data_IF_615994346526
#
_entry.id   IF_615994346526
#
_cell.length_a   1.000
_cell.length_b   1.000
_cell.length_c   1.000
_cell.angle_alpha   90.00
_cell.angle_beta   90.00
_cell.angle_gamma   90.00
#
_symmetry.space_group_name_H-M   'P 1'
#
loop_
_entity.id
_entity.type
_entity.pdbx_description
1 polymer ?
#
# COMPACT_ATOMS: atom_id res chain seq x y z
N UNK A 1 5.65 8.09 -17.16
CA UNK A 1 6.26 8.37 -16.08
C UNK A 1 6.07 7.53 -14.93
N UNK A 2 6.85 6.56 -14.15
CA UNK A 2 6.69 5.62 -13.19
C UNK A 2 5.95 6.64 -12.12
N UNK A 3 5.16 5.95 -10.96
CA UNK A 3 4.86 6.32 -9.76
C UNK A 3 4.83 4.98 -8.87
N UNK A 4 4.38 5.69 -7.37
CA UNK A 4 4.89 4.59 -6.60
C UNK A 4 3.79 5.22 -5.25
N UNK A 5 2.85 3.67 -5.29
CA UNK A 5 1.96 3.68 -4.18
C UNK A 5 3.22 3.56 -2.46
N UNK A 6 3.28 4.17 -1.91
CA UNK A 6 3.82 4.32 -0.62
C UNK A 6 2.30 4.10 0.45
N UNK A 7 2.54 2.98 1.49
CA UNK A 7 1.88 2.77 2.18
C UNK A 7 2.80 2.15 4.17
N UNK A 8 2.64 3.68 4.87
CA UNK A 8 3.49 3.13 6.48
C UNK A 8 2.05 2.92 7.13
N UNK A 9 2.22 1.83 7.67
CA UNK A 9 1.60 1.94 9.02
C UNK A 9 1.57 2.36 10.19
N UNK A 10 1.08 3.58 10.23
CA UNK A 10 1.02 4.03 11.73
C UNK A 10 0.80 3.23 12.87
N UNK A 11 -0.20 2.40 12.93
CA UNK A 11 -1.09 1.66 13.92
C UNK A 11 -1.80 0.29 13.32
N UNK A 12 -1.65 -0.73 13.55
CA UNK A 12 -2.29 -1.85 13.53
C UNK A 12 -3.23 -2.35 15.01
N UNK A 13 -4.15 -2.13 14.50
CA UNK A 13 -5.50 -2.51 15.36
C UNK A 13 -6.29 -3.80 15.52
N UNK A 14 -6.18 -4.07 14.70
CA UNK A 14 -6.55 -5.69 14.57
C UNK A 14 -5.63 -6.66 13.52
N UNK A 15 -4.67 -7.41 13.71
CA UNK A 15 -4.13 -8.08 12.93
C UNK A 15 -4.94 -9.19 11.77
N UNK A 16 -5.89 -9.53 12.66
CA UNK A 16 -6.95 -10.36 11.40
C UNK A 16 -7.14 -9.42 10.08
N UNK A 17 -7.87 -8.40 10.70
CA UNK A 17 -8.02 -7.72 9.32
C UNK A 17 -7.36 -7.10 8.66
N UNK A 18 -5.85 -6.86 8.90
CA UNK A 18 -4.98 -6.51 8.14
C UNK A 18 -4.56 -7.91 7.27
N UNK A 19 -4.62 -8.90 7.75
CA UNK A 19 -4.73 -10.46 7.16
C UNK A 19 -5.29 -10.43 5.82
N UNK A 20 -6.25 -10.61 6.34
CA UNK A 20 -8.00 -10.48 5.28
C UNK A 20 -7.47 -9.46 4.02
N UNK A 21 -7.45 -8.44 4.70
CA UNK A 21 -6.93 -6.93 3.75
C UNK A 21 -6.03 -7.58 2.52
N UNK A 22 -4.50 -8.14 3.09
CA UNK A 22 -3.37 -8.23 2.38
C UNK A 22 -3.91 -9.39 1.36
N UNK A 23 -4.74 -10.14 1.65
CA UNK A 23 -5.35 -11.82 0.60
C UNK A 23 -5.54 -11.13 -0.33
N UNK A 24 -6.40 -9.91 -0.40
CA UNK A 24 -7.26 -9.49 -1.15
C UNK A 24 -6.54 -8.48 -1.76
N UNK A 25 -6.14 -7.21 -1.11
CA UNK A 25 -5.37 -6.72 -1.87
C UNK A 25 -3.73 -6.49 -2.85
N UNK A 26 -3.25 -7.61 -2.51
CA UNK A 26 -2.41 -8.49 -3.36
C UNK A 26 -2.20 -8.41 -4.60
N UNK A 27 -3.26 -9.73 -4.75
CA UNK A 27 -3.56 -9.67 -5.99
C UNK A 27 -4.11 -9.18 -6.92
N UNK A 28 -5.22 -7.97 -6.30
CA UNK A 28 -6.45 -6.73 -6.94
C UNK A 28 -5.11 -5.83 -7.34
N UNK A 29 -3.83 -5.46 -6.71
CA UNK A 29 -3.06 -4.38 -7.10
C UNK A 29 -1.78 -4.88 -7.88
N UNK A 30 -1.59 -6.16 -8.26
CA UNK A 30 -1.14 -6.89 -9.26
C UNK A 30 -1.56 -6.81 -10.43
N UNK A 31 -2.65 -6.82 -10.17
CA UNK A 31 -3.66 -7.00 -11.57
C UNK A 31 -4.13 -5.73 -12.43
N UNK A 32 -3.78 -4.70 -11.47
CA UNK A 32 -3.98 -3.36 -11.59
C UNK A 32 -2.91 -2.83 -12.47
N UNK A 33 -1.74 -3.80 -12.87
CA UNK A 33 -0.77 -3.36 -13.51
C UNK A 33 0.67 -2.89 -11.82
N UNK A 34 0.45 -3.16 -10.68
CA UNK A 34 1.45 -2.86 -10.01
C UNK A 34 2.22 -3.46 -9.32
N UNK A 35 3.44 -3.52 -9.05
CA UNK A 35 4.65 -4.33 -8.69
C UNK A 35 4.57 -3.97 -7.18
N UNK A 36 4.79 -4.78 -6.34
CA UNK A 36 5.19 -4.97 -5.26
C UNK A 36 7.08 -4.72 -5.21
N UNK A 37 7.69 -3.35 -4.85
CA UNK A 37 9.05 -3.16 -5.07
C UNK A 37 10.09 -3.14 -3.45
N UNK A 38 9.34 -2.85 -2.57
CA UNK A 38 9.47 -3.28 -0.79
C UNK A 38 8.33 -3.43 -0.41
N UNK A 39 8.46 -4.23 0.63
CA UNK A 39 7.79 -4.50 1.86
C UNK A 39 7.82 -5.20 3.05
N UNK A 40 7.98 -5.01 4.10
CA UNK A 40 7.86 -5.01 5.45
C UNK A 40 8.45 -3.75 6.99
N UNK A 41 9.09 -4.09 7.47
CA UNK A 41 9.94 -3.83 8.54
C UNK A 41 10.48 -2.84 8.17
N UNK A 42 11.09 -1.66 8.65
CA UNK A 42 12.46 -1.23 8.07
C UNK A 42 13.60 -1.74 8.38
N UNK A 43 14.66 -1.74 7.80
CA UNK A 43 15.93 -2.35 8.42
C UNK A 43 16.73 -1.45 9.74
N UNK A 44 16.33 0.17 9.00
CA UNK A 44 16.94 1.42 10.21
C UNK A 44 15.98 2.49 9.57
N UNK A 45 16.20 3.12 10.63
CA UNK A 45 15.24 4.60 10.44
C UNK A 45 16.32 5.70 11.04
N UNK A 46 15.97 6.87 10.16
CA UNK A 46 16.60 8.15 10.95
C UNK A 46 15.70 9.03 11.23
N UNK A 47 16.05 10.07 12.09
CA UNK A 47 14.85 11.59 12.39
C UNK A 47 13.83 10.98 13.06
N UNK A 48 12.78 11.36 12.23
CA UNK A 48 11.13 11.32 13.01
C UNK A 48 10.83 9.62 12.25
N UNK A 49 11.72 8.91 10.83
CA UNK A 49 10.85 7.96 11.19
C UNK A 49 10.86 6.95 12.08
N UNK A 50 9.77 6.01 12.00
CA UNK A 50 9.31 4.77 13.07
C UNK A 50 9.05 3.39 12.22
N UNK A 51 9.91 2.40 12.82
CA UNK A 51 9.96 1.40 12.87
C UNK A 51 8.80 0.29 12.16
N UNK A 52 7.66 0.78 11.62
CA UNK A 52 6.75 0.15 11.06
C UNK A 52 6.16 -0.11 10.07
N UNK A 53 5.76 -1.16 9.63
CA UNK A 53 5.26 -1.71 7.98
C UNK A 53 5.17 -0.98 7.05
N UNK A 54 6.06 -0.43 5.98
CA UNK A 54 6.21 -0.20 4.82
C UNK A 54 5.57 -0.90 3.66
N UNK A 55 5.16 -0.65 3.00
CA UNK A 55 4.88 -1.00 1.53
C UNK A 55 4.58 -0.02 0.47
N UNK A 56 5.71 -0.55 -0.94
CA UNK A 56 6.38 0.17 -1.82
C UNK A 56 6.00 -0.25 -3.11
N UNK A 57 4.66 0.04 -4.03
CA UNK A 57 4.45 -0.42 -5.20
C UNK A 57 4.48 0.01 -6.30
N UNK A 58 5.46 -0.46 -7.68
CA UNK A 58 5.78 0.60 -8.48
C UNK A 58 4.00 0.41 -9.55
N UNK A 59 3.59 1.49 -9.97
CA UNK A 59 3.07 1.52 -11.37
C UNK A 59 3.38 2.51 -12.36
N UNK A 60 2.74 2.20 -13.64
CA UNK A 60 3.48 3.17 -14.68
C UNK A 60 2.97 4.71 -14.79
N UNK A 61 2.26 4.75 -13.71
CA UNK A 61 1.69 5.95 -14.02
C UNK A 61 1.26 6.14 -13.31
N UNK A 62 0.76 8.04 -12.67
CA UNK A 62 0.11 8.43 -10.94
C UNK A 62 -1.14 7.76 -11.57
N UNK A 63 -1.82 7.80 -12.93
CA UNK A 63 -3.18 7.68 -13.49
C UNK A 63 -3.53 6.07 -13.13
N UNK A 64 -2.56 5.21 -13.08
CA UNK A 64 -2.65 3.91 -13.40
C UNK A 64 -2.61 3.08 -11.26
N UNK A 65 -2.05 4.16 -10.99
CA UNK A 65 -2.02 4.21 -9.66
C UNK A 65 -3.46 4.62 -8.86
N UNK A 66 -3.96 5.67 -9.31
CA UNK A 66 -5.44 5.70 -9.09
C UNK A 66 -6.54 5.20 -9.39
N UNK A 67 -6.18 4.36 -10.49
CA UNK A 67 -7.24 3.46 -10.96
C UNK A 67 -6.83 2.27 -10.11
N UNK A 68 -5.70 1.30 -9.85
CA UNK A 68 -5.77 0.62 -8.93
C UNK A 68 -6.51 1.18 -7.50
N UNK A 69 -6.52 2.02 -7.00
CA UNK A 69 -7.32 2.11 -5.93
C UNK A 69 -8.78 2.39 -5.68
N UNK A 70 -9.30 2.88 -7.04
CA UNK A 70 -10.65 2.96 -7.30
C UNK A 70 -11.41 1.60 -7.79
N UNK A 71 -10.45 0.71 -8.35
CA UNK A 71 -10.76 -0.59 -8.70
C UNK A 71 -11.75 -0.99 -7.86
N UNK A 72 -12.70 -2.06 -8.22
CA UNK A 72 -13.98 -2.72 -7.16
C UNK A 72 -13.14 -3.74 -6.66
N UNK A 73 -12.02 -4.54 -7.13
CA UNK A 73 -11.31 -5.29 -6.41
C UNK A 73 -10.52 -4.56 -5.09
N UNK A 74 -10.01 -3.48 -5.45
CA UNK A 74 -9.10 -2.88 -4.21
C UNK A 74 -10.11 -2.51 -3.31
N UNK A 75 -11.23 -1.79 -3.59
CA UNK A 75 -12.49 -1.27 -2.53
C UNK A 75 -12.57 -2.76 -1.88
N UNK A 76 -13.10 -3.52 -2.41
CA UNK A 76 -13.43 -5.10 -1.81
C UNK A 76 -12.37 -5.09 -0.23
N UNK A 77 -11.04 -5.14 -1.15
CA UNK A 77 -9.71 -5.15 0.01
C UNK A 77 -10.03 -3.94 1.23
N UNK A 78 -10.14 -2.78 1.11
CA UNK A 78 -10.34 -1.83 1.91
C UNK A 78 -11.47 -2.47 2.82
N UNK A 79 -12.92 -2.88 2.03
CA UNK A 79 -14.00 -3.11 3.14
C UNK A 79 -13.37 -4.23 4.36
N UNK A 80 -12.70 -5.34 3.97
CA UNK A 80 -12.02 -6.10 4.60
C UNK A 80 -11.18 -5.86 5.57
N UNK A 81 -10.20 -4.67 5.35
CA UNK A 81 -9.40 -3.94 6.25
C UNK A 81 -10.17 -3.39 7.81
N UNK A 82 -12.08 -2.67 7.51
CA UNK A 82 -12.79 -2.34 7.87
C UNK A 82 -12.02 -1.46 9.66
N UNK A 83 -11.26 -0.78 9.20
CA UNK A 83 -10.43 0.50 10.25
C UNK A 83 -9.53 -0.10 11.01
N UNK A 84 -9.44 -1.68 10.67
CA UNK A 84 -8.12 -2.56 11.19
C UNK A 84 -6.63 -2.15 11.45
N UNK A 85 -6.77 -1.03 10.63
CA UNK A 85 -5.16 0.20 10.65
C UNK A 85 -5.43 1.42 10.42
N UNK A 86 -3.95 2.26 10.86
CA UNK A 86 -4.30 3.65 10.56
C UNK A 86 -2.99 3.63 9.67
N UNK A 87 -3.18 3.97 8.51
CA UNK A 87 -1.92 3.99 7.63
C UNK A 87 -1.74 5.52 6.74
N UNK A 88 -0.39 6.34 6.78
CA UNK A 88 -0.51 7.00 5.92
C UNK A 88 -0.05 6.78 3.93
N UNK A 89 -0.86 6.95 3.44
CA UNK A 89 -0.63 6.29 2.19
C UNK A 89 -0.50 7.26 1.30
N UNK A 90 0.43 7.41 0.02
CA UNK A 90 0.44 8.50 -0.71
C UNK A 90 0.87 7.83 -1.98
N UNK A 91 0.71 8.54 -3.19
CA UNK A 91 1.07 8.15 -4.14
C UNK A 91 1.95 9.39 -5.09
N UNK A 92 2.91 9.05 -5.35
CA UNK A 92 4.24 10.04 -5.33
C UNK A 92 4.91 9.67 -6.76
N UNK A 93 4.99 10.70 -7.80
CA UNK A 93 5.46 10.42 -8.64
C UNK A 93 6.90 10.30 -9.30
N UNK A 94 7.01 9.31 -9.69
CA UNK A 94 8.46 9.26 -10.07
C UNK A 94 9.70 9.81 -10.67
N UNK A 95 10.85 10.08 -10.40
CA UNK A 95 11.54 10.59 -10.81
C UNK A 95 12.43 10.10 -12.15
N UNK A 96 12.18 11.55 -13.18
CA UNK A 96 12.56 10.87 -14.49
C UNK A 96 13.94 11.12 -14.91
#
# INVERSE_FOLDING_TARGET
MTAYWISIYKEIIDEAKVAAYAELAGPALRRAGGTYVARGLPEKTYESGEKTRTVVIEFESVQAALAAHDSPAYQDALAALDGGAVRDMRIVPGVE
#
